data_IF_100538771241
#
_entry.id   IF_100538771241
#
_cell.length_a   1.000
_cell.length_b   1.000
_cell.length_c   1.000
_cell.angle_alpha   90.00
_cell.angle_beta   90.00
_cell.angle_gamma   90.00
#
_symmetry.space_group_name_H-M   'P 1'
#
loop_
_entity.id
_entity.type
_entity.pdbx_description
1 polymer ?
#
# COMPACT_ATOMS: atom_id res chain seq x y z
N UNK A 1 53.79 12.09 -11.71
CA UNK A 1 54.06 11.45 -12.64
C UNK A 1 53.54 10.55 -12.82
N UNK A 2 52.79 9.67 -14.35
CA UNK A 2 52.02 8.83 -14.35
C UNK A 2 53.14 7.60 -14.46
N UNK A 3 52.31 6.41 -14.02
CA UNK A 3 53.45 5.22 -13.62
C UNK A 3 53.60 4.43 -14.57
N UNK A 4 54.66 3.76 -15.32
CA UNK A 4 55.39 2.95 -16.46
C UNK A 4 54.23 1.85 -17.10
N UNK A 5 53.23 1.52 -16.03
CA UNK A 5 51.92 0.61 -16.68
C UNK A 5 51.03 1.26 -16.92
N UNK A 6 50.95 2.46 -16.44
CA UNK A 6 49.57 3.32 -16.29
C UNK A 6 49.63 3.99 -18.00
N UNK A 7 51.08 4.07 -18.13
CA UNK A 7 51.43 4.89 -19.63
C UNK A 7 51.00 3.93 -20.92
N UNK A 8 51.22 2.30 -20.08
CA UNK A 8 50.85 1.31 -21.09
C UNK A 8 49.42 0.93 -21.58
N UNK A 9 48.55 1.19 -20.45
CA UNK A 9 46.94 0.95 -20.18
C UNK A 9 46.74 2.59 -20.93
N UNK A 10 47.29 3.47 -20.84
CA UNK A 10 46.69 4.50 -21.64
C UNK A 10 46.60 4.51 -23.12
N UNK A 11 47.64 3.98 -23.46
CA UNK A 11 48.42 3.50 -25.12
C UNK A 11 47.29 3.13 -25.58
N UNK A 12 47.24 1.83 -24.58
CA UNK A 12 46.11 0.69 -24.97
C UNK A 12 44.46 0.75 -25.39
N UNK A 13 44.17 1.92 -24.80
CA UNK A 13 43.27 2.33 -24.04
C UNK A 13 42.41 3.23 -25.75
N UNK A 14 43.63 4.05 -25.90
CA UNK A 14 43.44 4.66 -26.97
C UNK A 14 43.60 3.95 -28.47
N UNK A 15 44.09 3.15 -28.45
CA UNK A 15 44.48 2.34 -29.82
C UNK A 15 43.64 1.39 -30.00
N UNK A 16 42.27 1.21 -28.85
CA UNK A 16 41.00 0.94 -29.07
C UNK A 16 41.00 -0.32 -28.24
N UNK A 17 41.81 -0.75 -27.55
CA UNK A 17 41.44 -2.62 -26.60
C UNK A 17 40.66 -2.57 -25.85
N UNK A 18 39.42 -2.91 -25.62
CA UNK A 18 38.29 -3.01 -24.33
C UNK A 18 39.06 -3.64 -23.72
N UNK A 19 40.37 -4.32 -23.32
CA UNK A 19 40.81 -4.46 -21.70
C UNK A 19 41.59 -3.26 -21.24
N UNK A 20 42.21 -2.93 -22.04
CA UNK A 20 43.10 -1.27 -21.42
C UNK A 20 41.86 -0.29 -21.03
N UNK A 21 40.53 -0.16 -21.96
CA UNK A 21 39.73 0.76 -21.58
C UNK A 21 38.68 0.45 -20.21
N UNK A 22 38.60 -1.04 -19.85
CA UNK A 22 38.04 -1.56 -18.96
C UNK A 22 38.66 -1.40 -17.75
N UNK A 23 40.62 -1.68 -18.00
CA UNK A 23 41.27 -1.57 -16.48
C UNK A 23 41.76 0.07 -16.24
N UNK A 24 41.48 1.14 -17.72
CA UNK A 24 41.38 2.31 -17.35
C UNK A 24 40.56 3.14 -16.40
N UNK A 25 39.54 2.58 -17.29
CA UNK A 25 38.15 2.79 -16.06
C UNK A 25 38.26 2.88 -14.60
N UNK A 26 38.52 1.40 -14.01
CA UNK A 26 38.33 1.06 -13.00
C UNK A 26 39.60 1.78 -12.13
N UNK A 27 40.24 2.20 -13.08
CA UNK A 27 41.45 3.43 -12.29
C UNK A 27 40.96 4.65 -11.72
N UNK A 28 40.19 4.98 -12.81
CA UNK A 28 39.55 6.30 -12.42
C UNK A 28 38.97 6.15 -11.66
N UNK A 29 38.03 4.96 -11.15
CA UNK A 29 36.91 5.09 -10.23
C UNK A 29 37.81 4.77 -8.89
N UNK A 30 39.02 4.25 -8.26
CA UNK A 30 39.51 3.85 -7.66
C UNK A 30 40.09 4.97 -7.14
N UNK A 31 40.66 6.22 -8.54
CA UNK A 31 42.23 6.72 -7.83
C UNK A 31 43.39 6.23 -8.05
N UNK A 32 44.46 6.23 -8.04
CA UNK A 32 45.78 5.82 -7.89
C UNK A 32 47.09 7.28 -7.51
N UNK A 33 47.95 6.56 -7.27
CA UNK A 33 48.83 7.43 -6.79
C UNK A 33 49.21 8.53 -7.91
N UNK A 34 48.27 8.19 -9.21
CA UNK A 34 49.39 8.95 -10.37
C UNK A 34 47.92 9.49 -11.45
N UNK A 35 47.12 9.05 -11.22
CA UNK A 35 45.82 8.91 -11.88
C UNK A 35 44.85 9.61 -10.90
N UNK A 36 43.88 10.76 -10.67
CA UNK A 36 42.97 11.33 -9.87
C UNK A 36 42.12 10.78 -10.34
N UNK A 37 41.04 10.16 -8.89
CA UNK A 37 39.80 9.89 -8.93
C UNK A 37 38.86 10.90 -9.92
N UNK A 38 38.58 10.20 -10.85
CA UNK A 38 37.51 11.04 -12.03
C UNK A 38 36.78 10.08 -12.47
N UNK A 39 35.13 10.23 -11.71
CA UNK A 39 34.16 9.47 -12.34
C UNK A 39 33.76 9.35 -13.86
N UNK A 40 33.78 10.99 -13.95
CA UNK A 40 33.28 10.83 -15.58
C UNK A 40 34.09 9.96 -16.58
N UNK A 41 35.11 10.30 -16.24
CA UNK A 41 36.87 10.29 -17.25
C UNK A 41 36.63 8.75 -17.09
N UNK A 42 35.78 7.70 -16.16
CA UNK A 42 35.61 5.86 -15.66
C UNK A 42 34.60 5.66 -16.45
N UNK A 43 33.72 6.37 -16.77
CA UNK A 43 32.91 6.30 -17.55
C UNK A 43 32.58 6.45 -18.64
N UNK A 44 33.36 7.16 -19.41
CA UNK A 44 34.18 7.80 -20.63
C UNK A 44 34.19 6.23 -21.27
N UNK A 45 35.38 5.70 -20.06
CA UNK A 45 36.45 4.28 -20.98
C UNK A 45 35.56 3.14 -20.45
N UNK A 46 34.69 2.99 -19.63
CA UNK A 46 33.94 1.96 -19.10
C UNK A 46 32.66 1.56 -20.41
N UNK A 47 32.09 2.97 -21.33
CA UNK A 47 31.18 2.85 -21.98
C UNK A 47 31.93 2.58 -22.96
N UNK A 48 32.97 2.84 -23.41
CA UNK A 48 33.55 1.95 -24.99
C UNK A 48 33.96 0.78 -24.83
N UNK A 49 34.56 0.05 -23.98
CA UNK A 49 34.64 -1.54 -22.88
C UNK A 49 32.90 -2.11 -23.32
N UNK A 50 32.54 -1.44 -22.59
CA UNK A 50 30.85 -1.81 -22.93
C UNK A 50 30.47 -2.41 -24.14
N UNK A 51 30.61 -1.11 -25.23
CA UNK A 51 30.49 -1.24 -27.14
C UNK A 51 31.04 -2.51 -27.38
N UNK A 52 32.54 -2.71 -26.77
CA UNK A 52 33.07 -3.89 -27.50
C UNK A 52 32.85 -5.29 -26.52
N UNK A 53 31.60 -5.62 -25.94
CA UNK A 53 31.18 -6.68 -25.37
C UNK A 53 31.89 -6.69 -24.11
N UNK A 54 32.67 -6.33 -23.06
CA UNK A 54 33.20 -6.75 -22.12
C UNK A 54 31.77 -6.21 -21.23
N UNK A 55 31.31 -7.72 -20.48
CA UNK A 55 30.32 -7.52 -19.59
C UNK A 55 30.69 -6.84 -18.41
N UNK A 56 31.90 -7.28 -18.04
CA UNK A 56 32.30 -6.43 -16.51
C UNK A 56 32.57 -4.68 -16.33
N UNK A 57 32.57 -4.47 -18.03
CA UNK A 57 32.48 -2.94 -17.86
C UNK A 57 30.73 -2.70 -17.54
N UNK A 58 29.97 -3.34 -18.41
CA UNK A 58 28.34 -2.97 -17.92
C UNK A 58 27.81 -3.28 -16.87
N UNK A 59 28.55 -4.58 -15.90
CA UNK A 59 28.21 -4.29 -14.29
C UNK A 59 29.08 -2.96 -13.54
N UNK A 60 30.16 -2.82 -14.27
CA UNK A 60 30.47 -1.79 -12.95
C UNK A 60 29.94 -0.54 -12.91
N UNK A 61 28.93 -0.29 -14.59
CA UNK A 61 28.29 1.44 -15.12
C UNK A 61 27.19 0.98 -14.18
N UNK A 62 26.17 -0.24 -14.18
CA UNK A 62 25.08 -0.58 -13.34
C UNK A 62 25.13 -0.41 -11.91
N UNK A 63 26.32 -1.20 -11.58
CA UNK A 63 26.80 -0.98 -9.86
C UNK A 63 27.11 0.68 -9.33
N UNK A 64 27.74 1.30 -10.36
CA UNK A 64 27.82 2.97 -10.13
C UNK A 64 26.96 3.75 -10.29
N UNK A 65 25.28 3.79 -9.47
CA UNK A 65 24.43 4.34 -9.75
C UNK A 65 24.42 5.43 -10.69
N UNK A 66 23.91 5.14 -11.76
CA UNK A 66 23.81 6.13 -13.22
C UNK A 66 23.67 7.16 -13.46
N UNK A 67 22.56 7.36 -12.07
CA UNK A 67 21.62 8.95 -11.95
C UNK A 67 23.27 9.98 -10.88
N UNK A 68 24.01 9.33 -10.23
CA UNK A 68 24.77 9.73 -9.07
C UNK A 68 25.84 10.31 -9.98
N UNK A 69 26.22 9.37 -10.93
CA UNK A 69 27.83 9.92 -11.74
C UNK A 69 27.32 10.74 -12.63
N UNK A 70 25.81 10.66 -12.94
CA UNK A 70 25.69 11.44 -14.64
C UNK A 70 25.11 13.00 -13.76
N UNK A 71 24.76 13.22 -12.72
CA UNK A 71 24.80 14.25 -11.84
C UNK A 71 25.99 15.02 -11.72
N UNK A 72 27.05 14.21 -11.38
CA UNK A 72 28.42 15.25 -11.29
C UNK A 72 29.49 15.56 -12.46
N UNK A 73 28.79 14.76 -13.71
CA UNK A 73 28.94 15.07 -14.96
C UNK A 73 28.74 16.35 -15.69
N UNK A 74 27.32 16.90 -14.70
CA UNK A 74 26.19 17.76 -14.85
C UNK A 74 27.01 19.06 -14.55
N UNK A 75 27.77 19.22 -12.73
CA UNK A 75 27.79 20.03 -12.12
C UNK A 75 29.47 20.62 -12.29
N UNK A 76 30.32 19.78 -13.12
CA UNK A 76 31.78 20.04 -13.44
C UNK A 76 32.31 20.33 -14.97
N UNK A 77 32.53 21.64 -15.04
CA UNK A 77 32.45 21.76 -16.70
C UNK A 77 33.80 21.62 -16.93
N UNK A 78 34.35 20.19 -16.95
CA UNK A 78 35.94 19.78 -17.27
C UNK A 78 35.59 19.37 -18.75
N UNK A 79 36.50 20.05 -19.28
CA UNK A 79 36.67 19.88 -20.90
C UNK A 79 37.44 18.20 -21.01
N UNK A 80 36.60 17.33 -21.70
CA UNK A 80 37.64 16.46 -22.18
C UNK A 80 38.61 16.36 -23.14
N UNK A 81 39.85 15.79 -23.01
CA UNK A 81 40.84 16.15 -24.23
C UNK A 81 40.71 16.42 -25.45
N UNK A 82 41.61 17.29 -26.69
CA UNK A 82 40.38 17.39 -27.48
C UNK A 82 40.83 16.47 -28.44
N UNK A 83 39.47 15.85 -29.09
CA UNK A 83 39.56 15.11 -29.97
C UNK A 83 39.12 16.26 -31.25
N UNK A 84 40.21 15.92 -31.97
CA UNK A 84 40.48 16.76 -33.72
C UNK A 84 38.80 16.26 -34.14
N UNK A 85 38.16 16.86 -35.00
CA UNK A 85 36.68 16.88 -35.64
C UNK A 85 37.21 15.51 -36.86
N UNK A 86 36.27 14.74 -37.13
CA UNK A 86 35.80 13.83 -38.48
C UNK A 86 34.34 13.11 -38.36
N UNK A 87 33.74 13.41 -39.16
CA UNK A 87 32.89 12.58 -39.14
C UNK A 87 31.54 12.86 -38.38
N UNK A 88 31.33 13.98 -38.25
CA UNK A 88 29.27 13.91 -37.19
C UNK A 88 28.80 13.68 -38.69
N UNK A 89 28.33 12.60 -39.23
CA UNK A 89 26.93 12.90 -39.98
C UNK A 89 26.26 11.84 -38.58
N UNK A 90 24.83 12.26 -38.64
CA UNK A 90 23.20 11.53 -38.02
C UNK A 90 23.23 10.93 -36.74
N UNK A 91 23.28 12.06 -35.73
CA UNK A 91 22.51 11.46 -34.57
C UNK A 91 21.50 11.75 -34.18
N UNK A 92 20.10 11.63 -34.99
CA UNK A 92 19.06 11.78 -34.55
C UNK A 92 19.05 10.45 -32.84
N UNK A 93 18.45 10.95 -32.25
CA UNK A 93 18.28 9.95 -30.75
C UNK A 93 16.94 9.32 -31.17
N UNK A 94 16.81 7.97 -31.96
CA UNK A 94 16.10 7.17 -32.66
C UNK A 94 16.12 6.81 -31.12
N UNK A 95 15.25 6.20 -30.04
CA UNK A 95 15.01 5.68 -29.08
C UNK A 95 14.80 4.16 -29.66
N UNK A 96 15.29 2.82 -29.95
CA UNK A 96 15.20 1.73 -30.56
C UNK A 96 14.20 1.52 -28.83
N UNK A 97 12.97 1.28 -29.44
CA UNK A 97 12.13 1.04 -28.23
C UNK A 97 11.76 -1.19 -28.86
N UNK A 98 13.25 -1.61 -28.64
CA UNK A 98 13.43 -2.88 -29.01
C UNK A 98 14.52 -3.93 -28.32
N UNK A 99 15.72 -2.78 -27.16
CA UNK A 99 16.39 -4.03 -26.75
C UNK A 99 15.61 -4.67 -25.80
N UNK A 100 14.72 -5.95 -25.90
CA UNK A 100 14.74 -6.68 -24.75
C UNK A 100 15.77 -6.98 -24.23
N UNK A 101 15.69 -6.27 -22.70
CA UNK A 101 16.83 -6.48 -21.94
C UNK A 101 17.33 -7.82 -21.63
N UNK A 102 18.16 -8.36 -22.37
CA UNK A 102 18.26 -9.90 -22.82
C UNK A 102 18.89 -10.48 -21.15
N UNK A 103 19.22 -9.44 -20.00
CA UNK A 103 20.16 -9.64 -18.77
C UNK A 103 18.44 -9.54 -17.86
N UNK A 104 17.31 -8.87 -18.44
CA UNK A 104 16.06 -9.27 -17.37
C UNK A 104 15.28 -10.01 -17.68
N UNK A 105 15.11 -10.56 -19.22
CA UNK A 105 14.67 -12.10 -19.85
C UNK A 105 15.47 -12.94 -18.85
N UNK A 106 16.98 -13.34 -19.18
CA UNK A 106 17.71 -13.83 -18.51
C UNK A 106 17.44 -14.17 -16.67
N UNK A 107 17.26 -12.96 -16.15
CA UNK A 107 17.28 -12.81 -14.82
C UNK A 107 15.57 -13.35 -14.19
N UNK A 108 14.85 -13.39 -14.85
CA UNK A 108 13.72 -13.55 -14.92
C UNK A 108 12.98 -14.90 -15.41
N UNK A 109 14.19 -15.99 -15.62
CA UNK A 109 14.34 -17.17 -16.18
C UNK A 109 15.07 -17.83 -15.15
N UNK A 110 16.30 -16.98 -14.45
CA UNK A 110 16.64 -17.55 -13.29
C UNK A 110 15.85 -17.55 -11.69
N UNK A 111 14.54 -17.05 -12.10
CA UNK A 111 13.93 -16.80 -11.54
C UNK A 111 13.56 -16.19 -10.25
N UNK A 112 14.02 -14.89 -10.39
CA UNK A 112 13.88 -13.90 -9.91
C UNK A 112 12.80 -12.87 -9.56
N UNK A 113 12.05 -13.14 -8.78
CA UNK A 113 10.93 -11.97 -9.00
C UNK A 113 10.65 -10.76 -9.13
N UNK A 114 11.60 -9.71 -8.63
CA UNK A 114 11.90 -8.80 -8.89
C UNK A 114 11.87 -8.18 -10.96
N UNK A 115 12.96 -9.50 -11.27
CA UNK A 115 13.14 -9.08 -12.59
C UNK A 115 11.61 -9.91 -13.35
N UNK A 116 10.88 -11.06 -13.00
CA UNK A 116 9.76 -11.43 -13.46
C UNK A 116 8.79 -9.78 -13.40
N UNK A 117 8.43 -9.67 -12.42
CA UNK A 117 7.36 -8.45 -12.72
C UNK A 117 7.92 -7.12 -13.52
N UNK A 118 8.92 -6.76 -13.44
CA UNK A 118 9.69 -5.90 -14.32
C UNK A 118 9.36 -6.04 -15.58
N UNK A 119 9.93 -7.59 -16.12
CA UNK A 119 9.49 -8.07 -18.01
C UNK A 119 8.27 -8.15 -18.04
N UNK A 120 7.29 -8.53 -16.89
CA UNK A 120 5.95 -8.97 -17.12
C UNK A 120 5.01 -7.40 -17.40
N UNK A 121 5.55 -6.25 -16.83
CA UNK A 121 5.41 -5.16 -16.78
C UNK A 121 5.80 -4.10 -18.08
N UNK A 122 6.99 -4.54 -18.38
CA UNK A 122 7.44 -3.94 -19.96
C UNK A 122 6.33 -4.59 -20.77
N UNK A 123 6.55 -5.86 -20.70
CA UNK A 123 6.14 -6.76 -21.80
C UNK A 123 4.11 -6.36 -21.85
N UNK A 124 3.22 -5.79 -20.62
CA UNK A 124 2.53 -5.61 -20.81
C UNK A 124 2.08 -3.87 -20.93
N UNK A 125 3.06 -2.82 -21.33
CA UNK A 125 3.02 -1.66 -21.00
C UNK A 125 2.65 -1.00 -20.00
N UNK A 126 3.11 -1.25 -18.99
CA UNK A 126 2.14 -1.03 -18.35
C UNK A 126 3.62 -0.33 -16.72
N UNK A 127 3.04 0.58 -15.65
CA UNK A 127 3.70 1.27 -14.58
C UNK A 127 3.15 0.47 -13.71
N UNK A 128 3.74 0.44 -12.11
CA UNK A 128 3.96 -0.52 -11.09
C UNK A 128 2.62 -0.29 -10.75
N UNK A 129 2.02 0.73 -11.03
CA UNK A 129 0.65 1.75 -10.49
C UNK A 129 -0.12 0.78 -11.44
N UNK A 130 0.04 0.28 -12.43
CA UNK A 130 -1.08 -0.45 -13.23
C UNK A 130 -1.61 0.52 -14.08
N UNK A 131 -1.26 1.68 -15.03
CA UNK A 131 -1.47 2.70 -15.67
C UNK A 131 -0.58 2.78 -16.73
N UNK A 132 -1.31 2.56 -17.83
CA UNK A 132 -0.33 2.37 -19.44
C UNK A 132 0.77 3.12 -19.51
N UNK A 133 1.52 2.70 -19.84
CA UNK A 133 2.90 3.67 -20.55
C UNK A 133 2.50 3.31 -22.59
N UNK A 134 2.02 4.84 -22.81
CA UNK A 134 1.93 4.91 -24.85
C UNK A 134 3.15 4.76 -25.02
N UNK A 135 2.98 3.83 -26.71
CA UNK A 135 3.96 3.57 -27.37
C UNK A 135 4.66 2.29 -26.98
N UNK A 136 4.89 1.56 -26.00
CA UNK A 136 4.73 0.55 -25.77
C UNK A 136 4.18 -0.87 -26.69
N UNK A 137 5.22 -1.77 -27.03
CA UNK A 137 4.36 -2.99 -28.01
C UNK A 137 4.03 -4.38 -26.95
N UNK A 138 3.08 -4.59 -26.94
CA UNK A 138 2.04 -4.93 -25.94
C UNK A 138 2.21 -6.55 -26.48
N UNK A 139 3.00 -7.40 -25.49
CA UNK A 139 2.84 -8.36 -25.61
C UNK A 139 1.97 -9.22 -24.51
N UNK A 140 0.75 -9.55 -24.20
CA UNK A 140 -0.18 -9.75 -22.80
C UNK A 140 -0.15 -11.06 -22.73
N UNK A 141 -0.08 -12.14 -23.82
CA UNK A 141 0.01 -13.60 -23.42
C UNK A 141 1.63 -13.67 -22.40
N UNK A 142 2.64 -13.15 -23.06
CA UNK A 142 4.11 -13.51 -22.03
C UNK A 142 3.72 -12.79 -20.42
N UNK A 143 2.98 -12.06 -21.18
CA UNK A 143 3.45 -10.55 -19.48
C UNK A 143 2.68 -11.55 -18.47
N UNK A 144 1.36 -11.99 -18.61
CA UNK A 144 0.34 -13.07 -18.03
C UNK A 144 1.32 -13.92 -17.41
N UNK A 145 2.10 -14.54 -18.20
CA UNK A 145 3.02 -15.78 -17.77
C UNK A 145 3.92 -15.29 -16.65
N UNK A 146 4.67 -14.11 -16.89
CA UNK A 146 5.19 -13.49 -15.72
C UNK A 146 5.38 -13.03 -14.83
N UNK A 147 3.56 -12.38 -14.97
CA UNK A 147 3.01 -11.97 -13.69
C UNK A 147 2.65 -12.75 -12.89
N UNK A 148 2.54 -13.65 -13.32
CA UNK A 148 1.40 -15.22 -12.35
C UNK A 148 2.93 -15.90 -11.84
N UNK A 149 3.83 -15.87 -12.36
CA UNK A 149 5.24 -16.43 -11.47
C UNK A 149 5.48 -15.60 -10.30
N UNK A 150 5.49 -14.64 -10.69
CA UNK A 150 5.97 -12.82 -9.79
C UNK A 150 5.37 -13.19 -8.63
N UNK A 151 3.62 -13.16 -9.05
CA UNK A 151 2.65 -13.51 -7.95
C UNK A 151 2.68 -14.55 -7.05
N UNK A 152 3.23 -15.76 -7.61
CA UNK A 152 3.03 -16.67 -6.97
C UNK A 152 4.51 -16.39 -5.83
N UNK A 153 5.42 -16.39 -6.04
CA UNK A 153 6.18 -15.57 -5.92
C UNK A 153 6.37 -14.54 -4.29
N UNK A 154 4.99 -13.99 -4.32
CA UNK A 154 4.78 -13.32 -3.49
C UNK A 154 4.58 -11.32 -3.63
N UNK A 155 4.58 -11.11 -4.86
CA UNK A 155 4.59 -9.76 -5.08
C UNK A 155 3.15 -9.28 -5.78
N UNK A 156 3.15 -8.52 -4.98
CA UNK A 156 1.51 -8.06 -4.64
C UNK A 156 0.80 -7.08 -5.93
N UNK A 157 1.93 -6.15 -6.27
CA UNK A 157 2.36 -5.62 -7.68
C UNK A 157 1.75 -6.70 -9.27
N UNK A 158 2.33 -7.49 -9.24
CA UNK A 158 2.41 -8.33 -10.13
C UNK A 158 0.37 -9.09 -10.57
N UNK A 159 0.05 -9.26 -8.92
CA UNK A 159 -1.35 -9.36 -9.18
C UNK A 159 -2.20 -8.72 -9.16
N UNK A 160 -1.72 -6.75 -8.71
CA UNK A 160 -2.43 -5.98 -9.44
C UNK A 160 -3.05 -5.82 -10.92
N UNK A 161 -1.25 -5.70 -11.48
CA UNK A 161 -1.21 -5.79 -13.18
C UNK A 161 -1.96 -6.66 -13.68
N UNK A 162 -2.05 -8.14 -13.20
CA UNK A 162 -3.08 -8.67 -13.81
C UNK A 162 -4.45 -8.94 -13.84
N UNK A 163 -4.73 -8.14 -12.85
CA UNK A 163 -6.07 -7.38 -12.59
C UNK A 163 -6.70 -6.56 -13.83
N UNK A 164 -5.64 -6.07 -13.71
CA UNK A 164 -6.01 -4.56 -15.34
C UNK A 164 -5.83 -5.17 -16.71
N UNK A 165 -4.81 -6.30 -16.62
CA UNK A 165 -4.97 -6.99 -17.94
C UNK A 165 -6.05 -8.26 -18.37
N UNK A 166 -7.09 -8.24 -17.16
CA UNK A 166 -8.62 -8.92 -17.34
C UNK A 166 -9.62 -7.83 -17.41
N UNK A 167 -9.23 -7.00 -16.56
CA UNK A 167 -9.89 -5.95 -17.24
C UNK A 167 -10.57 -5.24 -18.40
N UNK A 168 -9.26 -4.90 -19.11
CA UNK A 168 -9.02 -4.55 -20.65
C UNK A 168 -9.95 -5.73 -21.63
N UNK A 169 -11.06 -5.13 -22.08
CA UNK A 169 -11.27 -6.07 -22.86
C UNK A 169 -10.01 -6.30 -24.72
N UNK A 170 -9.52 -5.69 -24.73
CA UNK A 170 -8.87 -5.77 -25.57
C UNK A 170 -7.46 -6.97 -26.03
N UNK A 171 -7.32 -7.16 -24.20
CA UNK A 171 -6.04 -7.86 -23.79
C UNK A 171 -6.20 -9.37 -23.90
N UNK A 172 -7.48 -9.85 -23.45
CA UNK A 172 -7.89 -11.19 -23.43
C UNK A 172 -9.47 -10.68 -23.42
N UNK A 173 -10.42 -12.64 -23.27
CA UNK A 173 -11.37 -12.87 -23.01
C UNK A 173 -11.67 -11.92 -21.94
N UNK A 174 -12.43 -10.55 -22.02
CA UNK A 174 -12.53 -9.72 -20.52
C UNK A 174 -13.39 -10.73 -19.50
N UNK A 175 -12.53 -10.85 -18.26
CA UNK A 175 -13.17 -11.70 -17.21
C UNK A 175 -13.28 -10.97 -15.86
N UNK A 176 -14.56 -10.41 -15.85
CA UNK A 176 -14.57 -9.96 -14.57
C UNK A 176 -14.26 -10.54 -13.48
N UNK A 177 -14.79 -11.82 -13.38
CA UNK A 177 -14.30 -12.73 -12.38
C UNK A 177 -12.98 -13.25 -11.78
N UNK A 178 -11.97 -12.93 -12.92
CA UNK A 178 -10.93 -13.55 -12.84
C UNK A 178 -9.71 -11.91 -12.55
N UNK A 179 -10.48 -10.97 -12.96
CA UNK A 179 -10.49 -9.86 -12.06
C UNK A 179 -10.19 -9.42 -10.93
N UNK A 180 -11.24 -9.29 -10.32
CA UNK A 180 -11.35 -10.04 -8.95
C UNK A 180 -10.65 -10.43 -8.29
N UNK A 181 -10.51 -11.80 -8.69
CA UNK A 181 -9.64 -12.89 -7.94
C UNK A 181 -8.33 -12.14 -8.00
N UNK A 182 -7.64 -11.91 -9.05
CA UNK A 182 -6.35 -11.02 -9.02
C UNK A 182 -6.50 -9.72 -7.84
N UNK A 183 -7.07 -8.72 -8.00
CA UNK A 183 -7.41 -7.96 -6.96
C UNK A 183 -7.05 -8.51 -5.68
N UNK A 184 -8.40 -9.46 -5.46
CA UNK A 184 -8.30 -9.97 -3.85
C UNK A 184 -7.06 -10.67 -3.24
N UNK A 185 -6.31 -11.22 -4.35
CA UNK A 185 -5.17 -11.78 -3.88
C UNK A 185 -3.95 -10.47 -3.72
N UNK A 186 -3.87 -9.70 -4.58
CA UNK A 186 -3.66 -8.40 -4.20
C UNK A 186 -3.48 -7.93 -3.28
N UNK A 187 -4.69 -7.84 -2.76
CA UNK A 187 -5.08 -7.11 -1.76
C UNK A 187 -5.01 -7.72 -0.34
N UNK A 188 -4.81 -9.29 -0.39
CA UNK A 188 -4.40 -9.95 0.97
C UNK A 188 -2.95 -9.68 0.92
N UNK A 189 -2.11 -9.70 -0.22
CA UNK A 189 -0.92 -9.39 0.31
C UNK A 189 -0.25 -8.18 0.36
N UNK A 190 -1.06 -7.25 0.59
CA UNK A 190 -0.79 -5.51 0.98
C UNK A 190 -1.16 -4.15 -0.43
N UNK A 191 -1.03 -5.04 -1.11
CA UNK A 191 -1.34 -3.32 -2.19
C UNK A 191 -2.04 -2.84 -2.07
N UNK A 192 -2.05 -1.54 -1.89
CA UNK A 192 -2.88 -0.70 -1.30
C UNK A 192 -3.69 0.04 -2.45
N UNK A 193 -3.93 0.29 -3.28
CA UNK A 193 -4.91 0.26 -4.27
C UNK A 193 -5.65 -0.70 -4.64
N UNK A 194 -5.00 -2.05 -4.59
CA UNK A 194 -6.02 -2.97 -4.73
C UNK A 194 -7.35 -3.61 -3.72
N UNK A 195 -6.05 -3.07 -2.65
CA UNK A 195 -7.58 -2.86 -0.82
C UNK A 195 -8.09 -1.95 -1.59
N UNK A 196 -7.61 -0.65 -1.94
CA UNK A 196 -8.80 0.41 -2.37
C UNK A 196 -10.16 -0.30 -3.01
N UNK A 197 -10.00 -0.83 -3.93
CA UNK A 197 -11.13 -1.39 -5.22
C UNK A 197 -11.49 -2.56 -4.37
N UNK A 198 -10.97 -2.92 -3.74
CA UNK A 198 -12.10 -4.61 -3.49
C UNK A 198 -12.57 -3.57 -2.19
N UNK A 199 -12.09 -2.79 -1.61
CA UNK A 199 -13.37 -1.48 -0.42
C UNK A 199 -14.50 -1.25 -0.99
N UNK A 200 -14.04 -0.61 -2.14
CA UNK A 200 -15.37 -0.37 -2.74
C UNK A 200 -15.58 -1.00 -3.61
N UNK A 201 -15.12 -1.94 -4.33
CA UNK A 201 -16.42 -2.81 -5.22
C UNK A 201 -17.08 -3.62 -3.72
N UNK A 202 -17.05 -3.97 -2.68
CA UNK A 202 -17.95 -4.37 -1.78
C UNK A 202 -18.63 -3.45 -1.81
N UNK A 203 -18.39 -2.29 -1.36
CA UNK A 203 -19.19 -1.28 -0.66
C UNK A 203 -20.90 -1.03 -2.34
N UNK A 204 -20.16 -1.13 -3.03
CA UNK A 204 -21.13 -0.77 -4.23
C UNK A 204 -22.16 -2.66 -4.26
N UNK A 205 -21.53 -3.84 -3.57
CA UNK A 205 -22.75 -5.07 -3.76
C UNK A 205 -23.31 -5.08 -2.01
N UNK A 206 -22.98 -3.99 -1.70
CA UNK A 206 -23.79 -4.16 0.05
C UNK A 206 -25.21 -4.26 0.15
N UNK A 207 -26.17 -4.15 -0.79
CA UNK A 207 -27.53 -4.63 -1.29
C UNK A 207 -27.83 -6.12 -1.69
N UNK A 208 -26.39 -6.72 -1.76
CA UNK A 208 -27.05 -8.04 -2.56
C UNK A 208 -26.54 -9.16 -0.79
N UNK A 209 -25.69 -8.72 -0.16
CA UNK A 209 -25.35 -8.91 1.08
C UNK A 209 -24.36 -8.32 2.16
N UNK A 210 -25.41 -7.77 3.36
CA UNK A 210 -25.16 -7.02 4.51
C UNK A 210 -23.72 -6.84 5.20
N UNK A 211 -23.11 -8.15 4.95
CA UNK A 211 -21.53 -8.44 4.96
C UNK A 211 -20.91 -7.44 4.45
N UNK A 212 -21.09 -7.74 3.01
CA UNK A 212 -20.10 -6.47 1.90
C UNK A 212 -20.04 -5.38 2.93
N UNK A 213 -20.57 -4.31 3.52
CA UNK A 213 -20.45 -3.52 4.26
C UNK A 213 -19.36 -3.61 5.48
N UNK A 214 -19.27 -4.46 5.95
CA UNK A 214 -18.03 -5.03 7.33
C UNK A 214 -17.15 -4.73 6.05
N UNK A 215 -17.02 -5.39 5.07
CA UNK A 215 -15.51 -5.56 4.19
C UNK A 215 -14.86 -5.00 3.40
N UNK A 216 -16.15 -3.43 2.99
CA UNK A 216 -15.96 -2.92 2.61
C UNK A 216 -14.76 -1.80 3.39
N UNK A 217 -15.17 -1.86 5.06
CA UNK A 217 -14.40 -0.96 5.89
C UNK A 217 -13.37 -1.61 6.01
N UNK A 218 -12.95 -2.68 6.03
CA UNK A 218 -11.87 -4.31 6.54
C UNK A 218 -11.07 -3.10 5.50
N UNK A 219 -11.50 -3.69 4.33
CA UNK A 219 -10.10 -3.40 2.96
C UNK A 219 -9.79 -1.69 2.93
N UNK A 220 -10.66 -0.74 2.90
CA UNK A 220 -10.54 0.45 3.33
C UNK A 220 -9.80 0.99 4.45
N UNK A 221 -9.60 0.64 5.76
CA UNK A 221 -8.83 0.56 6.73
C UNK A 221 -7.50 0.23 6.25
N UNK A 222 -7.07 -0.98 5.90
CA UNK A 222 -5.90 -1.14 5.76
C UNK A 222 -5.19 -0.61 4.70
N UNK A 223 -5.82 -0.19 3.87
CA UNK A 223 -5.52 0.57 2.25
C UNK A 223 -5.38 2.45 3.07
N UNK A 224 -6.00 2.79 4.27
CA UNK A 224 -6.14 4.09 5.15
C UNK A 224 -4.60 3.80 5.51
N UNK A 225 -3.70 2.66 6.58
CA UNK A 225 -3.22 2.47 6.75
C UNK A 225 -2.03 2.45 6.39
N UNK A 226 -1.94 2.35 5.17
CA UNK A 226 -0.38 2.63 4.43
C UNK A 226 -0.83 3.82 3.91
N UNK A 227 -1.36 4.94 4.04
CA UNK A 227 -1.44 6.08 3.80
C UNK A 227 -2.19 6.66 2.55
N UNK A 228 -3.23 5.83 1.90
CA UNK A 228 -3.95 6.07 0.59
C UNK A 228 -4.85 7.31 1.01
N UNK A 229 -5.10 8.46 0.71
CA UNK A 229 -6.01 9.41 0.75
C UNK A 229 -7.22 9.28 0.15
N UNK A 230 -7.50 8.39 -0.79
CA UNK A 230 -8.60 8.16 -1.42
C UNK A 230 -9.25 7.19 -0.45
N UNK A 231 -8.79 6.22 0.18
CA UNK A 231 -9.22 5.47 1.26
C UNK A 231 -9.54 6.09 2.49
N UNK A 232 -9.00 6.90 2.80
CA UNK A 232 -9.16 8.00 4.24
C UNK A 232 -10.23 8.68 4.14
N UNK A 233 -10.79 9.16 2.82
CA UNK A 233 -11.54 10.26 2.30
C UNK A 233 -13.35 9.21 2.08
N UNK A 234 -12.89 7.97 1.61
CA UNK A 234 -13.98 7.15 1.49
C UNK A 234 -14.44 6.40 3.01
N UNK A 235 -13.88 5.84 3.87
CA UNK A 235 -13.87 6.13 5.24
C UNK A 235 -14.83 6.73 6.15
N UNK A 236 -14.26 8.31 5.80
CA UNK A 236 -14.80 9.45 6.60
C UNK A 236 -15.94 9.29 5.61
N UNK A 237 -16.24 9.43 4.63
CA UNK A 237 -17.77 9.20 4.19
C UNK A 237 -18.93 8.13 4.70
N UNK A 238 -17.57 6.77 4.23
CA UNK A 238 -19.00 5.52 4.92
C UNK A 238 -19.48 5.30 6.50
N UNK A 239 -18.36 5.48 7.25
CA UNK A 239 -18.56 5.64 8.53
C UNK A 239 -17.74 7.13 9.52
N UNK A 240 -18.78 8.26 9.33
CA UNK A 240 -18.15 9.23 9.77
C UNK A 240 -17.36 9.36 11.10
N UNK A 241 -16.52 10.04 11.79
CA UNK A 241 -16.28 10.20 12.87
C UNK A 241 -17.43 10.44 13.99
N UNK A 242 -17.54 9.73 14.91
CA UNK A 242 -18.64 9.57 15.63
C UNK A 242 -19.05 10.95 16.02
N UNK A 243 -20.44 11.77 15.82
CA UNK A 243 -20.63 13.22 16.26
C UNK A 243 -20.26 12.77 17.78
N UNK A 244 -19.95 14.23 18.29
CA UNK A 244 -19.74 13.82 20.11
C UNK A 244 -21.19 14.40 20.74
N UNK A 245 -21.62 12.95 21.26
CA UNK A 245 -22.94 12.86 21.82
C UNK A 245 -22.75 12.99 23.42
N UNK A 246 -22.67 14.34 23.99
CA UNK A 246 -22.25 14.76 25.46
C UNK A 246 -23.30 13.45 26.51
N UNK A 247 -24.28 13.13 26.30
CA UNK A 247 -24.79 12.36 27.29
C UNK A 247 -24.54 11.52 27.94
N UNK A 248 -23.64 10.60 27.26
CA UNK A 248 -22.99 9.52 28.01
C UNK A 248 -21.77 9.43 28.22
N UNK A 249 -20.61 10.57 27.80
CA UNK A 249 -19.76 11.03 28.36
C UNK A 249 -20.05 11.48 29.84
N UNK A 250 -20.83 12.57 29.89
CA UNK A 250 -21.57 13.36 31.11
C UNK A 250 -21.51 11.94 32.03
N UNK A 251 -22.56 10.95 31.74
CA UNK A 251 -23.00 9.88 32.75
C UNK A 251 -21.67 9.02 32.97
N UNK A 252 -20.62 9.35 32.53
CA UNK A 252 -19.69 8.32 32.13
C UNK A 252 -18.31 8.98 33.38
N UNK A 253 -18.54 9.97 33.06
CA UNK A 253 -17.58 10.71 34.52
C UNK A 253 -18.46 10.57 35.89
N UNK A 254 -19.55 10.24 36.80
CA UNK A 254 -20.20 9.96 37.36
C UNK A 254 -20.36 8.18 38.06
N UNK A 255 -19.35 7.45 36.87
CA UNK A 255 -19.54 6.41 37.14
C UNK A 255 -18.50 6.19 38.67
N UNK A 256 -19.26 5.64 39.46
CA UNK A 256 -18.66 4.58 41.31
C UNK A 256 -18.48 3.25 40.40
N UNK A 257 -17.39 2.90 41.39
CA UNK A 257 -17.18 1.17 41.04
C UNK A 257 -18.16 0.67 41.92
N UNK A 258 -18.58 0.94 43.06
CA UNK A 258 -20.36 0.06 43.67
C UNK A 258 -20.90 0.29 42.83
N UNK A 259 -21.43 1.26 41.87
CA UNK A 259 -22.73 1.34 41.17
C UNK A 259 -22.26 0.55 39.64
N UNK A 260 -21.42 0.35 39.23
CA UNK A 260 -20.56 -0.91 38.20
C UNK A 260 -20.92 -2.09 38.60
N UNK A 261 -20.30 -2.58 40.06
CA UNK A 261 -21.05 -3.98 40.35
C UNK A 261 -22.20 -4.12 40.71
N UNK A 262 -23.46 -3.13 41.19
CA UNK A 262 -24.62 -3.08 41.00
C UNK A 262 -25.65 -3.45 39.90
N UNK A 263 -24.97 -2.48 38.61
CA UNK A 263 -25.58 -3.11 37.28
C UNK A 263 -24.53 -2.90 35.84
N UNK A 264 -24.16 -4.02 36.22
CA UNK A 264 -22.48 -4.00 35.28
C UNK A 264 -23.09 -3.95 33.37
N UNK A 265 -24.26 -4.76 33.34
CA UNK A 265 -24.72 -4.60 31.88
C UNK A 265 -24.83 -3.37 31.63
N UNK A 266 -25.55 -2.23 32.39
CA UNK A 266 -25.93 -0.53 32.07
C UNK A 266 -24.56 0.12 31.78
N UNK A 267 -23.72 -0.09 32.73
CA UNK A 267 -22.73 0.50 32.81
C UNK A 267 -21.91 0.28 31.42
N UNK A 268 -21.88 -0.79 31.37
CA UNK A 268 -21.04 -1.20 29.66
C UNK A 268 -21.81 -1.06 28.98
N UNK A 269 -23.21 -0.92 28.89
CA UNK A 269 -23.75 0.11 27.63
C UNK A 269 -23.19 1.72 27.36
N UNK A 270 -23.32 2.35 29.26
CA UNK A 270 -22.62 3.31 28.98
C UNK A 270 -21.47 3.82 29.07
N UNK A 271 -20.68 3.18 28.80
CA UNK A 271 -19.40 3.11 28.36
C UNK A 271 -18.97 3.11 27.07
N UNK A 272 -19.67 2.08 26.01
CA UNK A 272 -19.35 1.72 25.02
C UNK A 272 -20.29 3.33 24.15
N UNK A 273 -21.34 3.69 24.95
CA UNK A 273 -22.25 4.95 24.04
C UNK A 273 -21.47 5.89 23.95
N UNK A 274 -20.33 6.21 25.21
CA UNK A 274 -19.49 7.20 25.10
C UNK A 274 -18.20 6.97 24.17
N UNK A 275 -17.66 5.65 24.17
CA UNK A 275 -16.61 5.59 23.55
C UNK A 275 -17.17 5.09 21.76
N UNK A 276 -18.42 4.92 21.09
CA UNK A 276 -19.05 5.29 20.09
C UNK A 276 -20.00 6.05 19.69
N UNK A 277 -19.90 6.88 20.52
CA UNK A 277 -21.33 8.06 20.35
C UNK A 277 -22.36 7.74 20.08
N UNK A 278 -22.90 6.49 20.63
CA UNK A 278 -24.40 5.81 20.21
C UNK A 278 -25.64 6.61 20.95
N UNK A 279 -26.54 6.92 20.20
CA UNK A 279 -27.85 7.92 21.06
C UNK A 279 -28.23 6.58 21.96
N UNK A 280 -29.01 7.39 23.02
CA UNK A 280 -29.93 6.37 23.97
C UNK A 280 -30.22 5.23 23.42
N UNK A 281 -31.37 5.30 22.12
CA UNK A 281 -32.14 4.13 21.71
C UNK A 281 -30.92 3.26 21.35
N UNK A 282 -30.03 3.37 19.99
CA UNK A 282 -28.94 2.55 20.46
C UNK A 282 -28.21 2.12 21.24
N UNK A 283 -27.69 2.99 22.68
CA UNK A 283 -26.85 2.24 23.25
C UNK A 283 -27.53 1.15 24.62
N UNK A 284 -29.08 0.92 24.37
CA UNK A 284 -30.40 0.09 25.15
C UNK A 284 -30.65 -0.81 24.40
N UNK A 285 -30.59 -0.40 22.54
CA UNK A 285 -31.02 -1.52 21.73
C UNK A 285 -30.17 -2.16 21.13
N UNK A 286 -29.05 -1.67 20.86
CA UNK A 286 -27.99 -2.73 20.35
C UNK A 286 -28.00 -4.18 20.46
N UNK A 287 -28.08 -5.27 20.11
CA UNK A 287 -27.05 -6.24 20.22
C UNK A 287 -25.49 -5.85 20.24
N UNK A 288 -24.94 -6.31 21.70
CA UNK A 288 -23.18 -5.82 21.33
C UNK A 288 -22.89 -7.03 21.14
N UNK A 289 -23.72 -8.35 21.46
CA UNK A 289 -22.62 -9.63 20.61
C UNK A 289 -22.71 -9.67 18.77
N UNK A 290 -23.75 -9.25 18.26
CA UNK A 290 -23.83 -9.14 17.07
C UNK A 290 -23.16 -7.92 16.71
N UNK A 291 -23.25 -7.53 17.24
CA UNK A 291 -22.83 -5.94 16.44
C UNK A 291 -21.19 -5.98 16.52
N UNK A 292 -20.44 -7.00 16.67
CA UNK A 292 -19.08 -6.52 16.79
C UNK A 292 -18.49 -7.26 15.92
N UNK A 293 -17.70 -6.84 14.88
CA UNK A 293 -17.25 -7.06 13.52
C UNK A 293 -16.16 -7.39 13.48
N UNK A 294 -15.08 -6.94 15.10
CA UNK A 294 -13.38 -6.69 14.76
C UNK A 294 -13.15 -5.50 14.48
N UNK A 295 -13.19 -5.00 13.52
CA UNK A 295 -13.08 -3.14 12.91
C UNK A 295 -14.14 -2.28 12.99
N UNK A 296 -15.19 -2.67 13.06
CA UNK A 296 -16.05 -2.03 13.06
C UNK A 296 -17.06 -2.29 13.99
N UNK A 297 -17.81 -1.78 14.69
CA UNK A 297 -19.20 -2.09 15.33
C UNK A 297 -20.28 -1.35 14.21
N UNK A 298 -21.58 -2.46 14.04
CA UNK A 298 -22.52 -2.36 13.22
C UNK A 298 -23.63 -2.27 14.46
N UNK A 299 -24.07 -1.04 14.37
CA UNK A 299 -25.32 -0.46 14.64
C UNK A 299 -26.16 -0.41 13.76
N UNK A 300 -27.52 -1.84 14.03
CA UNK A 300 -28.91 -2.05 13.83
C UNK A 300 -29.85 -2.48 14.69
N UNK A 301 -30.43 -1.07 14.72
CA UNK A 301 -31.33 -1.61 15.66
C UNK A 301 -33.30 -1.13 14.76
N UNK A 302 -32.68 -1.56 13.51
CA UNK A 302 -34.06 -1.34 12.58
C UNK A 302 -35.60 -2.17 13.33
N UNK A 303 -34.84 -3.26 13.55
CA UNK A 303 -35.71 -4.19 13.94
C UNK A 303 -36.42 -3.56 15.13
N UNK A 304 -36.33 -2.78 16.03
CA UNK A 304 -36.76 -2.35 17.50
C UNK A 304 -37.15 -1.21 17.25
N UNK A 305 -36.75 -0.20 16.34
CA UNK A 305 -36.39 1.21 16.19
C UNK A 305 -36.96 1.51 15.34
N UNK A 306 -37.75 1.43 14.26
CA UNK A 306 -37.99 1.70 12.71
C UNK A 306 -37.76 3.12 11.84
N UNK A 307 -37.59 4.31 12.91
CA UNK A 307 -36.97 5.42 12.26
C UNK A 307 -35.12 5.30 12.14
N UNK A 308 -34.74 4.31 12.97
CA UNK A 308 -33.37 4.69 12.86
C UNK A 308 -32.52 4.14 11.36
N UNK A 309 -31.54 4.01 11.20
CA UNK A 309 -30.72 3.63 9.82
C UNK A 309 -29.18 3.06 10.63
N UNK A 310 -28.86 1.72 9.88
CA UNK A 310 -27.99 1.16 9.95
C UNK A 310 -26.74 1.91 9.57
N UNK A 311 -26.11 2.34 10.39
CA UNK A 311 -24.60 2.35 10.48
C UNK A 311 -23.38 1.75 10.72
N UNK A 312 -22.26 2.32 10.57
CA UNK A 312 -21.23 1.41 11.09
C UNK A 312 -20.45 2.48 11.46
N UNK A 313 -19.72 2.49 12.54
CA UNK A 313 -18.58 3.07 13.83
C UNK A 313 -17.38 1.93 13.68
N UNK A 314 -16.38 2.99 13.23
CA UNK A 314 -14.52 2.37 12.98
C UNK A 314 -14.41 1.89 14.82
N UNK A 315 -14.08 0.95 14.88
CA UNK A 315 -13.21 1.04 16.20
C UNK A 315 -11.47 1.88 15.86
N UNK A 316 -11.18 2.74 16.26
CA UNK A 316 -10.00 3.16 15.81
C UNK A 316 -8.66 3.20 16.99
N UNK A 317 -9.19 2.71 18.15
CA UNK A 317 -8.12 2.99 19.68
C UNK A 317 -8.42 1.18 20.07
N UNK A 318 -7.31 1.31 21.21
CA UNK A 318 -7.26 0.01 21.59
C UNK A 318 -8.14 0.07 22.89
N UNK A 319 -8.42 1.23 23.25
CA UNK A 319 -9.48 1.60 24.52
C UNK A 319 -10.71 1.15 24.19
N UNK A 320 -11.18 1.04 22.64
CA UNK A 320 -12.69 1.12 22.12
C UNK A 320 -13.20 -0.53 22.03
N UNK A 321 -11.65 -1.26 21.28
CA UNK A 321 -11.17 -2.70 21.14
C UNK A 321 -11.35 -3.22 22.90
N UNK A 322 -10.78 -2.57 23.62
CA UNK A 322 -10.86 -3.64 25.28
C UNK A 322 -11.96 -2.99 25.82
N UNK A 323 -12.52 -1.90 25.46
CA UNK A 323 -14.01 -1.38 26.03
C UNK A 323 -15.06 -2.90 25.75
N UNK A 324 -15.11 -2.98 24.19
CA UNK A 324 -15.74 -3.69 23.82
C UNK A 324 -16.01 -5.74 24.07
N UNK A 325 -14.34 -5.95 24.02
CA UNK A 325 -14.09 -7.15 24.40
C UNK A 325 -14.97 -7.44 25.65
N UNK A 326 -14.69 -6.68 26.89
CA UNK A 326 -14.93 -6.49 27.88
C UNK A 326 -16.60 -6.28 27.99
N UNK A 327 -17.28 -5.67 27.59
CA UNK A 327 -18.70 -5.97 27.33
C UNK A 327 -19.11 -7.50 26.98
N UNK A 328 -18.96 -8.17 25.47
CA UNK A 328 -19.26 -8.63 24.62
C UNK A 328 -19.22 -9.86 25.87
N UNK A 329 -18.22 -10.43 26.67
CA UNK A 329 -17.54 -11.25 27.55
C UNK A 329 -18.89 -11.03 28.69
N UNK A 330 -19.47 -10.23 28.99
CA UNK A 330 -19.85 -9.44 30.23
C UNK A 330 -21.84 -10.05 29.90
N UNK A 331 -21.71 -9.75 28.46
CA UNK A 331 -23.01 -9.99 27.53
C UNK A 331 -23.50 -11.41 27.59
N UNK A 332 -22.41 -11.63 27.39
CA UNK A 332 -22.48 -13.96 26.99
C UNK A 332 -22.94 -14.36 28.50
N UNK A 333 -21.74 -13.75 29.38
CA UNK A 333 -22.05 -14.28 30.95
C UNK A 333 -23.30 -13.99 31.49
N UNK A 334 -24.11 -13.04 31.60
CA UNK A 334 -25.63 -12.69 32.17
C UNK A 334 -26.78 -13.17 30.78
N UNK A 335 -27.33 -13.51 30.73
CA UNK A 335 -28.07 -13.71 29.51
C UNK A 335 -28.95 -13.09 29.60
N UNK A 336 -29.94 -12.56 28.63
CA UNK A 336 -30.75 -11.89 28.32
C UNK A 336 -31.68 -11.38 29.21
N UNK A 337 -32.14 -12.21 30.12
CA UNK A 337 -33.04 -11.85 30.68
C UNK A 337 -32.83 -11.36 32.29
N UNK A 338 -31.82 -11.12 32.55
CA UNK A 338 -31.07 -10.24 33.56
C UNK A 338 -31.46 -8.87 33.15
N UNK A 339 -31.32 -8.44 31.73
CA UNK A 339 -30.98 -7.05 31.08
C UNK A 339 -32.55 -6.58 31.51
N UNK A 340 -33.67 -7.48 30.56
CA UNK A 340 -34.62 -6.88 30.58
C UNK A 340 -35.02 -6.28 29.57
N UNK A 341 -36.56 -5.90 29.27
CA UNK A 341 -37.12 -5.13 27.72
C UNK A 341 -36.60 -3.81 27.81
N UNK A 342 -36.37 -3.16 26.22
CA UNK A 342 -36.17 -2.20 26.83
C UNK A 342 -36.73 -1.15 27.84
N UNK A 343 -38.20 -1.00 28.14
CA UNK A 343 -39.05 -0.29 29.16
C UNK A 343 -37.60 -0.06 30.38
N UNK A 344 -37.27 -1.40 30.78
CA UNK A 344 -36.78 -2.16 31.97
C UNK A 344 -35.37 -1.12 32.13
N UNK A 345 -34.78 -1.83 31.01
CA UNK A 345 -33.51 -0.79 30.51
C UNK A 345 -33.54 0.78 30.31
N UNK A 346 -34.72 1.22 30.04
CA UNK A 346 -34.42 2.92 29.65
C UNK A 346 -34.83 3.31 31.53
N UNK A 347 -36.06 2.68 32.36
CA UNK A 347 -36.33 2.93 33.09
C UNK A 347 -34.91 2.76 34.41
N UNK A 348 -34.05 2.48 34.26
CA UNK A 348 -32.96 1.82 34.99
C UNK A 348 -31.98 3.06 34.53
N UNK A 349 -31.89 3.66 33.34
CA UNK A 349 -30.92 4.48 32.86
C UNK A 349 -31.73 5.96 33.81
N UNK A 350 -33.06 6.13 33.19
CA UNK A 350 -33.65 7.84 34.15
C UNK A 350 -33.12 7.45 35.45
N UNK A 351 -33.58 6.34 36.41
CA UNK A 351 -33.12 6.36 37.53
C UNK A 351 -32.13 6.67 38.20
N UNK A 352 -30.97 6.65 37.25
CA UNK A 352 -29.97 6.41 37.66
C UNK A 352 -29.16 8.26 36.95
N UNK A 353 -29.86 8.78 35.87
CA UNK A 353 -29.69 9.86 35.36
C UNK A 353 -30.15 11.22 36.41
N UNK A 354 -31.72 10.57 37.09
CA UNK A 354 -31.99 11.64 38.22
C UNK A 354 -31.23 11.67 39.28
N UNK A 355 -30.21 10.44 39.79
CA UNK A 355 -29.26 10.49 41.18
C UNK A 355 -28.07 11.47 40.74
N UNK A 356 -27.94 11.09 39.46
CA UNK A 356 -26.41 11.98 39.28
C UNK A 356 -27.23 13.89 39.36
N UNK A 357 -28.02 13.81 38.71
CA UNK A 357 -28.59 15.29 38.85
C UNK A 357 -28.58 15.49 40.32
N UNK A 358 -29.40 15.34 40.71
CA UNK A 358 -29.37 15.40 42.22
C UNK A 358 -27.85 15.34 43.06
N UNK A 359 -27.11 14.75 42.56
CA UNK A 359 -25.45 14.87 43.23
C UNK A 359 -24.77 15.72 42.86
N UNK A 360 -25.08 16.35 41.56
CA UNK A 360 -24.47 17.53 40.96
C UNK A 360 -24.98 18.79 41.28
N UNK A 361 -26.37 19.03 42.11
CA UNK A 361 -27.17 19.69 42.81
C UNK A 361 -26.68 19.77 44.47
N UNK A 362 -25.70 18.60 45.07
CA UNK A 362 -25.66 18.60 46.46
C UNK A 362 -24.00 19.49 46.34
N UNK A 363 -23.07 19.35 45.30
CA UNK A 363 -21.93 19.81 45.01
C UNK A 363 -21.80 21.00 44.61
#
# INVERSE_FOLDING_TARGET
>A
MANREELVLIRGARSGDAACQLALGRLYLRGSASLPLSPPTALHWLERAARQGLDEARLLIGRANLQDLRSIAASDGVTPPPATPALAQSAEPVRPAAVEDEGLALAAAAGESAAQLALGLLLAGMDREGRRVPGAAVQFKRAIRWLTQAGQQGQADAWFALARIYMNGGCSQRSAAAAQSCLERAAHLGHAQAQLECGMHAWRQRREDEQHDVRALYWLQRAAAQGCAPAHAALERLAPPPAGMAWAAQLAQHLSGEQAARQPLLVARIELAALFHLSRAEALLLDVCAADQGHCLVVDIRALYKRSRRRLVLVRTGRQRQALDRAVRLFEGHGAAVEGNYRQRLYRLKTWLARCDSALLAA
#
